data_IF_814631871056
#
_entry.id   IF_814631871056
#
_cell.length_a   1.000
_cell.length_b   1.000
_cell.length_c   1.000
_cell.angle_alpha   90.00
_cell.angle_beta   90.00
_cell.angle_gamma   90.00
#
_symmetry.space_group_name_H-M   'P 1'
#
loop_
_entity.id
_entity.type
_entity.pdbx_description
1 polymer ?
#
# COMPACT_ATOMS: atom_id res chain seq x y z
N UNK A 1 28.31 -24.25 -20.78
CA UNK A 1 28.27 -22.30 -21.00
C UNK A 1 28.50 -22.03 -19.57
N UNK A 2 28.99 -21.89 -18.42
CA UNK A 2 28.94 -20.66 -17.14
C UNK A 2 27.49 -19.89 -17.36
N UNK A 3 27.11 -19.68 -16.35
CA UNK A 3 25.69 -18.88 -16.31
C UNK A 3 26.26 -16.99 -16.02
N UNK A 4 25.73 -16.75 -17.02
CA UNK A 4 25.75 -15.25 -17.25
C UNK A 4 25.24 -14.28 -16.13
N UNK A 5 25.57 -14.47 -14.79
CA UNK A 5 24.73 -13.98 -13.99
C UNK A 5 25.75 -12.96 -12.91
N UNK A 6 25.36 -11.95 -12.65
CA UNK A 6 25.99 -10.65 -11.65
C UNK A 6 25.75 -11.07 -10.01
N UNK A 7 27.26 -11.12 -10.11
CA UNK A 7 27.00 -11.49 -8.09
C UNK A 7 26.55 -9.55 -7.58
N UNK A 8 25.20 -10.38 -6.81
CA UNK A 8 25.27 -8.70 -5.92
C UNK A 8 25.62 -9.84 -4.41
N UNK A 9 26.74 -8.96 -3.52
CA UNK A 9 27.26 -8.94 -2.33
C UNK A 9 26.71 -7.78 -1.00
N UNK A 10 26.56 -8.04 -0.52
CA UNK A 10 26.93 -7.42 1.04
C UNK A 10 27.12 -7.82 2.48
N UNK A 11 27.74 -6.81 2.77
CA UNK A 11 28.06 -7.41 4.63
C UNK A 11 26.89 -6.95 5.51
N UNK A 12 26.48 -8.39 6.28
CA UNK A 12 25.61 -8.18 7.04
C UNK A 12 25.65 -8.89 8.73
N UNK A 13 25.36 -8.61 9.47
CA UNK A 13 25.68 -8.83 10.46
C UNK A 13 25.48 -10.52 11.00
N UNK A 14 25.96 -11.31 11.90
CA UNK A 14 26.81 -12.67 12.01
C UNK A 14 24.78 -12.90 12.12
N UNK A 15 24.04 -12.39 13.14
CA UNK A 15 22.52 -12.84 13.88
C UNK A 15 21.95 -12.54 12.17
N UNK A 16 22.19 -11.71 11.53
CA UNK A 16 20.92 -11.42 10.35
C UNK A 16 21.76 -12.75 9.10
N UNK A 17 22.65 -12.81 8.88
CA UNK A 17 23.07 -14.20 8.40
C UNK A 17 22.51 -15.68 8.88
N UNK A 18 23.02 -15.85 10.19
CA UNK A 18 22.07 -17.03 11.04
C UNK A 18 20.47 -17.19 10.56
N UNK A 19 19.54 -16.10 10.96
CA UNK A 19 18.44 -15.78 10.63
C UNK A 19 18.28 -16.39 9.25
N UNK A 20 18.87 -15.54 8.22
CA UNK A 20 18.40 -15.58 7.07
C UNK A 20 18.63 -17.19 5.92
N UNK A 21 19.62 -17.96 7.02
CA UNK A 21 19.66 -19.70 6.97
C UNK A 21 18.48 -20.38 6.88
N UNK A 22 18.15 -19.80 8.68
CA UNK A 22 17.06 -20.94 8.80
C UNK A 22 15.95 -20.55 7.85
N UNK A 23 15.93 -19.21 7.55
CA UNK A 23 14.70 -18.66 6.71
C UNK A 23 14.76 -19.72 5.24
N UNK A 24 15.91 -19.85 4.99
CA UNK A 24 15.94 -20.33 3.04
C UNK A 24 16.01 -21.91 3.64
N UNK A 25 16.31 -22.48 4.83
CA UNK A 25 16.54 -23.92 4.97
C UNK A 25 14.90 -24.24 5.14
N UNK A 26 13.67 -23.58 6.16
CA UNK A 26 12.45 -23.68 6.74
C UNK A 26 11.54 -23.46 4.74
N UNK A 27 12.08 -23.24 4.04
CA UNK A 27 11.52 -22.94 2.73
C UNK A 27 12.37 -24.07 1.37
N UNK A 28 13.35 -24.95 2.00
CA UNK A 28 14.00 -25.57 1.06
C UNK A 28 15.01 -25.25 0.08
N UNK A 29 15.38 -23.98 0.03
CA UNK A 29 16.00 -22.97 -0.96
C UNK A 29 17.75 -22.71 -0.15
N UNK A 30 18.48 -22.51 -0.72
CA UNK A 30 19.72 -22.30 -0.69
C UNK A 30 19.84 -21.00 -0.42
N UNK A 31 20.62 -20.44 0.83
CA UNK A 31 20.85 -18.78 1.06
C UNK A 31 21.12 -18.16 -0.45
N UNK A 32 21.65 -18.39 -1.25
CA UNK A 32 21.32 -17.75 -2.72
C UNK A 32 20.46 -17.75 -3.28
N UNK A 33 19.89 -18.90 -3.40
CA UNK A 33 18.20 -18.71 -4.35
C UNK A 33 17.30 -17.95 -3.25
N UNK A 34 16.77 -17.95 -2.30
CA UNK A 34 16.51 -17.14 -1.62
C UNK A 34 16.75 -15.74 -1.83
N UNK A 35 18.18 -14.83 -1.70
CA UNK A 35 18.42 -14.17 -2.01
C UNK A 35 17.93 -13.23 -3.35
N UNK A 36 18.34 -14.47 -4.35
CA UNK A 36 17.93 -14.37 -5.96
C UNK A 36 16.36 -14.07 -5.57
N UNK A 37 15.37 -14.61 -5.13
CA UNK A 37 13.79 -14.61 -4.87
C UNK A 37 13.58 -13.48 -4.33
N UNK A 38 14.32 -12.85 -3.13
CA UNK A 38 13.92 -11.70 -2.96
C UNK A 38 14.47 -10.26 -3.46
N UNK A 39 15.37 -10.69 -3.83
CA UNK A 39 15.66 -9.65 -4.84
C UNK A 39 14.50 -9.28 -6.15
N UNK A 40 14.30 -10.67 -6.54
CA UNK A 40 13.48 -10.43 -7.62
C UNK A 40 11.97 -10.36 -7.31
N UNK A 41 11.73 -10.24 -6.27
CA UNK A 41 10.55 -10.06 -5.63
C UNK A 41 10.41 -8.96 -4.95
N UNK A 42 11.22 -8.30 -4.61
CA UNK A 42 11.62 -6.59 -4.31
C UNK A 42 11.41 -5.98 -5.58
N UNK A 43 12.39 -6.54 -6.90
CA UNK A 43 12.42 -5.52 -7.96
C UNK A 43 11.08 -5.55 -8.47
N UNK A 44 10.30 -6.60 -8.65
CA UNK A 44 8.76 -7.19 -8.99
C UNK A 44 8.09 -6.65 -8.24
N UNK A 45 8.02 -6.41 -7.13
CA UNK A 45 7.25 -5.44 -6.43
C UNK A 45 7.61 -3.70 -6.80
N UNK A 46 6.72 -4.18 -8.38
CA UNK A 46 5.92 -2.75 -8.73
C UNK A 46 5.45 -2.33 -7.23
N UNK A 47 6.32 -1.35 -6.67
CA UNK A 47 5.18 0.15 -6.25
C UNK A 47 4.29 -0.09 -7.46
N UNK A 48 2.76 -0.39 -7.32
CA UNK A 48 1.97 -0.54 -8.45
C UNK A 48 2.38 1.10 -9.45
N UNK A 49 2.61 0.26 -10.38
CA UNK A 49 3.66 2.17 -11.26
C UNK A 49 2.75 2.95 -11.40
N UNK A 50 2.52 3.90 -10.79
CA UNK A 50 1.36 5.09 -11.30
C UNK A 50 1.36 4.99 -12.53
N UNK A 51 0.11 4.08 -13.33
CA UNK A 51 -0.03 3.80 -14.30
C UNK A 51 0.24 5.28 -15.11
N UNK A 52 1.45 4.87 -16.09
CA UNK A 52 2.19 6.14 -17.00
C UNK A 52 1.26 7.12 -17.00
N UNK A 53 1.60 7.97 -15.64
CA UNK A 53 0.54 9.39 -15.84
C UNK A 53 1.64 10.11 -17.12
N UNK A 54 0.93 10.57 -18.03
CA UNK A 54 1.63 11.02 -19.15
C UNK A 54 2.29 11.94 -18.90
N UNK A 55 3.32 12.48 -19.67
CA UNK A 55 4.61 13.29 -19.40
C UNK A 55 4.66 14.94 -18.94
N UNK A 56 2.64 15.35 -19.45
CA UNK A 56 2.30 16.63 -19.17
C UNK A 56 1.48 16.97 -17.55
N UNK A 57 2.26 16.01 -16.50
CA UNK A 57 1.68 17.23 -15.12
C UNK A 57 2.24 18.16 -14.86
N UNK A 58 3.31 19.53 -16.22
CA UNK A 58 3.38 20.46 -16.41
C UNK A 58 2.92 21.01 -17.24
N UNK A 59 2.32 20.05 -18.27
CA UNK A 59 1.25 21.08 -19.38
C UNK A 59 0.32 21.97 -18.85
N UNK A 60 -0.06 23.17 -19.08
CA UNK A 60 -1.18 23.60 -18.60
C UNK A 60 -2.43 23.00 -19.16
N UNK A 61 -3.25 23.05 -18.17
CA UNK A 61 -4.74 22.19 -18.94
C UNK A 61 -5.66 23.34 -19.89
N UNK A 62 -5.11 22.68 -20.99
CA UNK A 62 -5.65 23.57 -22.19
C UNK A 62 -6.58 23.31 -23.40
N UNK A 63 -7.11 21.92 -23.19
CA UNK A 63 -8.24 21.33 -23.83
C UNK A 63 -9.51 21.25 -23.05
N UNK A 64 -10.26 21.18 -23.45
CA UNK A 64 -12.04 21.25 -22.64
C UNK A 64 -13.01 20.35 -23.19
N UNK A 65 -13.72 19.65 -22.77
CA UNK A 65 -14.88 18.73 -22.55
C UNK A 65 -16.04 19.12 -22.09
N UNK A 66 -16.78 18.88 -23.06
CA UNK A 66 -18.44 20.27 -23.31
C UNK A 66 -19.51 18.72 -22.89
N UNK A 67 -20.23 18.52 -21.94
CA UNK A 67 -21.16 17.33 -22.09
C UNK A 67 -22.82 18.35 -21.41
N UNK A 68 -23.77 18.20 -22.64
CA UNK A 68 -24.46 18.09 -22.51
C UNK A 68 -25.76 17.71 -20.72
N UNK A 69 -26.07 18.22 -19.82
CA UNK A 69 -26.78 17.81 -18.85
C UNK A 69 -28.44 18.44 -18.65
N UNK A 70 -28.98 17.55 -18.82
CA UNK A 70 -30.55 18.02 -17.94
C UNK A 70 -30.40 19.03 -16.42
N UNK A 71 -31.18 19.59 -16.52
CA UNK A 71 -31.22 20.85 -15.32
C UNK A 71 -30.95 20.28 -13.20
N UNK A 72 -31.78 18.75 -13.94
CA UNK A 72 -31.40 18.09 -12.25
C UNK A 72 -30.05 17.15 -12.22
N UNK A 73 -29.65 17.07 -13.49
CA UNK A 73 -28.24 16.42 -13.40
C UNK A 73 -27.26 17.21 -13.09
N UNK A 74 -27.46 18.90 -13.72
CA UNK A 74 -26.27 19.68 -13.23
C UNK A 74 -26.48 20.04 -11.96
N UNK A 75 -27.27 19.52 -11.55
CA UNK A 75 -27.88 20.42 -10.25
C UNK A 75 -27.00 19.14 -9.28
N UNK A 76 -27.24 18.36 -9.05
CA UNK A 76 -26.14 16.86 -8.43
C UNK A 76 -24.86 17.00 -8.85
N UNK A 77 -24.53 17.16 -9.67
CA UNK A 77 -23.21 17.13 -10.15
C UNK A 77 -22.56 18.48 -9.12
N UNK A 78 -23.15 19.63 -9.18
CA UNK A 78 -22.89 20.61 -7.89
C UNK A 78 -23.02 20.17 -6.63
N UNK A 79 -23.74 19.32 -6.02
CA UNK A 79 -24.06 18.67 -4.78
C UNK A 79 -22.98 17.91 -4.80
N UNK A 80 -22.55 16.93 -5.38
CA UNK A 80 -21.66 15.73 -5.44
C UNK A 80 -19.85 16.49 -5.40
N UNK A 81 -19.86 17.26 -6.51
CA UNK A 81 -18.58 18.01 -6.17
C UNK A 81 -18.41 19.16 -5.01
N UNK A 82 -19.54 19.53 -4.99
CA UNK A 82 -19.32 20.51 -3.53
C UNK A 82 -18.73 19.58 -2.07
N UNK A 83 -19.82 18.47 -1.92
CA UNK A 83 -19.53 17.46 -1.00
C UNK A 83 -17.87 16.85 -0.61
N UNK A 84 -17.19 17.17 -2.16
CA UNK A 84 -16.02 16.55 -1.92
C UNK A 84 -14.80 17.55 -1.91
N UNK A 85 -15.76 18.78 -1.61
CA UNK A 85 -14.84 20.48 -2.00
C UNK A 85 -14.21 20.47 -3.31
N UNK A 86 -14.84 20.29 -4.38
CA UNK A 86 -13.85 20.10 -5.69
C UNK A 86 -15.43 20.88 -7.01
N UNK A 87 -14.67 22.09 -7.40
CA UNK A 87 -16.20 22.30 -8.45
C UNK A 87 -15.73 21.47 -9.45
N UNK A 88 -17.37 21.38 -9.78
CA UNK A 88 -18.09 20.87 -11.08
C UNK A 88 -16.96 20.54 -12.10
N UNK A 89 -15.82 21.38 -12.84
CA UNK A 89 -14.99 20.35 -13.67
C UNK A 89 -14.32 19.97 -13.11
N UNK A 90 -13.86 20.14 -12.14
CA UNK A 90 -12.86 19.11 -11.35
C UNK A 90 -13.36 17.93 -10.67
N UNK A 91 -14.52 17.64 -10.82
CA UNK A 91 -15.06 16.68 -10.28
C UNK A 91 -15.19 15.25 -11.86
N UNK A 92 -15.83 16.32 -12.98
CA UNK A 92 -15.49 15.49 -14.36
C UNK A 92 -14.49 15.29 -14.76
N UNK A 93 -13.65 15.89 -14.35
CA UNK A 93 -12.10 15.47 -14.80
C UNK A 93 -11.38 14.16 -13.93
N UNK A 94 -11.80 14.06 -12.58
CA UNK A 94 -11.25 13.37 -11.43
C UNK A 94 -12.39 12.10 -11.59
N UNK A 95 -13.44 12.39 -11.97
CA UNK A 95 -14.35 11.17 -12.55
C UNK A 95 -14.00 10.19 -13.46
N UNK A 96 -13.45 11.07 -14.45
CA UNK A 96 -13.22 10.36 -15.74
C UNK A 96 -11.78 9.50 -15.67
N UNK A 97 -10.77 10.31 -14.63
CA UNK A 97 -9.53 9.81 -14.61
C UNK A 97 -9.40 8.42 -13.75
N UNK A 98 -10.64 8.53 -12.74
CA UNK A 98 -10.51 7.64 -11.62
C UNK A 98 -11.43 6.06 -12.39
N UNK A 99 -12.03 6.66 -13.47
CA UNK A 99 -12.58 5.90 -14.43
C UNK A 99 -11.83 4.51 -15.72
N UNK A 100 -10.71 5.85 -16.19
CA UNK A 100 -9.90 5.22 -16.93
C UNK A 100 -8.38 4.67 -16.47
N UNK A 101 -8.68 5.76 -15.33
CA UNK A 101 -6.78 4.70 -15.16
C UNK A 101 -7.30 3.80 -13.88
N UNK A 102 -8.14 3.02 -13.56
CA UNK A 102 -8.96 2.45 -12.42
C UNK A 102 -7.76 3.15 -10.98
N UNK A 103 -7.53 4.25 -10.81
CA UNK A 103 -7.05 4.64 -9.18
C UNK A 103 -7.78 5.39 -8.46
N UNK A 104 -7.33 4.85 -7.30
CA UNK A 104 -8.71 5.34 -6.19
C UNK A 104 -7.96 7.19 -6.03
N UNK A 105 -8.92 7.93 -6.19
CA UNK A 105 -8.69 9.27 -5.73
C UNK A 105 -9.19 9.92 -4.70
N UNK A 106 -8.66 9.96 -3.37
CA UNK A 106 -8.52 10.26 -1.76
C UNK A 106 -8.73 11.68 -2.06
N UNK A 107 -10.17 12.38 -1.46
CA UNK A 107 -10.14 13.71 -0.74
C UNK A 107 -9.37 13.79 0.13
N UNK A 108 -8.91 14.83 0.47
CA UNK A 108 -8.37 15.19 1.95
C UNK A 108 -8.64 14.52 2.92
N UNK A 109 -9.93 14.27 3.63
CA UNK A 109 -9.81 13.79 4.87
C UNK A 109 -9.67 12.27 4.99
N UNK A 110 -9.42 11.35 3.44
CA UNK A 110 -9.35 10.25 3.11
C UNK A 110 -7.88 9.96 3.46
N UNK A 111 -7.22 11.22 2.76
CA UNK A 111 -5.68 10.86 2.95
C UNK A 111 -5.16 11.03 4.58
N UNK A 112 -6.07 12.16 4.90
CA UNK A 112 -5.94 12.37 6.44
C UNK A 112 -5.95 10.94 7.60
N UNK A 113 -6.90 9.72 7.28
CA UNK A 113 -7.56 8.91 7.43
C UNK A 113 -6.52 7.54 6.76
N UNK A 114 -5.44 7.51 5.71
CA UNK A 114 -4.90 7.18 5.85
C UNK A 114 -3.66 7.24 6.30
N UNK A 115 -3.32 8.45 6.43
CA UNK A 115 -2.00 9.08 7.08
C UNK A 115 -1.66 8.24 8.95
N UNK A 116 -2.82 8.29 9.40
CA UNK A 116 -3.31 7.57 10.59
C UNK A 116 -3.25 6.35 10.80
N UNK A 117 -3.94 5.96 9.58
CA UNK A 117 -3.64 4.46 9.72
C UNK A 117 -2.20 4.02 9.23
N UNK A 118 -1.26 4.52 8.75
CA UNK A 118 -0.09 4.68 8.43
C UNK A 118 0.98 5.12 9.59
N UNK A 119 0.44 5.82 10.40
CA UNK A 119 1.08 5.77 11.78
C UNK A 119 1.35 4.80 13.01
N UNK A 120 -0.26 4.17 13.04
CA UNK A 120 -0.53 3.49 14.07
C UNK A 120 0.15 1.72 13.75
N UNK A 121 0.03 1.84 11.97
CA UNK A 121 1.16 0.46 11.86
C UNK A 121 2.88 0.86 11.77
N UNK A 122 3.11 2.16 12.07
CA UNK A 122 4.71 2.13 12.68
C UNK A 122 4.52 2.49 13.72
N UNK A 123 3.91 2.62 14.77
CA UNK A 123 3.58 2.03 15.94
C UNK A 123 3.89 0.90 16.07
N UNK A 124 3.21 -0.05 15.89
CA UNK A 124 2.76 -1.50 15.73
C UNK A 124 4.38 -2.06 15.74
N UNK A 125 5.53 -1.56 14.86
CA UNK A 125 6.66 -1.92 14.09
C UNK A 125 7.40 -1.56 15.46
N UNK A 126 7.19 -0.29 15.75
CA UNK A 126 8.50 -0.36 16.92
C UNK A 126 8.33 -1.45 18.51
N UNK A 127 6.75 -1.64 18.42
CA UNK A 127 6.69 -2.55 19.44
C UNK A 127 6.96 -3.76 19.45
N UNK A 128 6.79 -4.58 18.40
CA UNK A 128 7.95 -5.09 17.56
C UNK A 128 9.32 -5.35 18.11
N UNK A 129 9.51 -4.43 17.32
CA UNK A 129 11.45 -3.97 17.46
C UNK A 129 11.66 -4.20 18.61
N UNK A 130 11.14 -3.39 19.89
CA UNK A 130 11.33 -3.83 21.12
C UNK A 130 11.24 -5.43 21.41
N UNK A 131 9.89 -6.09 21.89
CA UNK A 131 9.71 -7.49 21.84
C UNK A 131 11.20 -8.32 21.03
N UNK A 132 11.56 -7.87 19.83
CA UNK A 132 12.82 -8.75 19.50
C UNK A 132 14.03 -7.80 20.66
N UNK A 133 13.79 -7.30 20.74
CA UNK A 133 15.33 -6.36 21.87
C UNK A 133 15.22 -7.33 23.02
N UNK A 134 14.09 -7.62 23.74
CA UNK A 134 13.36 -7.58 24.77
C UNK A 134 14.07 -9.47 24.97
N UNK A 135 13.86 -9.93 23.75
CA UNK A 135 13.50 -11.60 23.90
C UNK A 135 15.55 -11.94 23.55
N UNK A 136 16.39 -11.09 23.17
CA UNK A 136 17.49 -10.78 23.08
C UNK A 136 18.51 -10.81 23.95
N UNK A 137 17.77 -10.66 25.23
CA UNK A 137 18.26 -10.13 26.23
C UNK A 137 18.01 -10.89 27.78
N UNK A 138 16.74 -12.15 27.86
CA UNK A 138 16.12 -13.30 28.48
C UNK A 138 15.25 -13.74 28.07
N UNK A 139 15.44 -15.13 28.31
CA UNK A 139 14.68 -15.91 27.76
C UNK A 139 13.32 -15.90 28.67
N UNK A 140 13.02 -15.92 29.95
CA UNK A 140 12.12 -17.47 30.37
C UNK A 140 10.95 -15.96 30.53
N UNK A 141 10.57 -14.84 30.65
CA UNK A 141 9.79 -13.73 31.35
C UNK A 141 9.37 -13.07 29.74
N UNK A 142 10.20 -13.35 28.36
CA UNK A 142 9.91 -12.88 27.06
C UNK A 142 8.99 -14.19 26.59
N UNK A 143 9.31 -14.96 27.19
CA UNK A 143 8.36 -16.31 26.35
C UNK A 143 6.87 -16.21 26.79
N UNK A 144 6.29 -15.91 27.86
CA UNK A 144 4.99 -15.63 28.30
C UNK A 144 4.46 -14.22 28.03
N UNK A 145 4.67 -13.55 28.01
CA UNK A 145 4.31 -11.86 27.42
C UNK A 145 4.44 -11.60 25.95
N UNK A 146 5.36 -12.35 25.35
CA UNK A 146 5.26 -11.93 24.10
C UNK A 146 3.97 -13.12 23.21
N UNK A 147 3.55 -14.03 23.85
CA UNK A 147 2.65 -14.39 22.72
C UNK A 147 1.71 -14.02 22.77
N UNK A 148 0.95 -13.33 24.05
CA UNK A 148 0.07 -12.90 24.35
C UNK A 148 0.27 -11.52 23.36
N UNK A 149 0.86 -10.80 23.00
CA UNK A 149 1.09 -9.92 22.32
C UNK A 149 1.34 -10.03 20.93
N UNK A 150 1.43 -10.93 20.51
CA UNK A 150 1.80 -11.57 18.79
C UNK A 150 0.82 -11.76 18.63
N UNK A 151 -0.43 -12.66 19.53
CA UNK A 151 -2.26 -12.79 18.71
C UNK A 151 -2.59 -11.20 18.70
N UNK A 152 -2.20 -10.14 19.72
CA UNK A 152 -3.03 -8.85 20.36
C UNK A 152 -3.06 -8.63 18.79
N UNK A 153 -1.85 -8.11 18.79
CA UNK A 153 -0.48 -7.69 17.18
C UNK A 153 -1.26 -7.84 16.14
N UNK A 154 -1.35 -9.63 15.76
CA UNK A 154 -1.89 -9.66 14.58
C UNK A 154 -3.17 -9.31 14.61
N UNK A 155 -3.76 -9.54 15.55
CA UNK A 155 -5.62 -8.59 15.48
C UNK A 155 -5.90 -7.55 15.03
N UNK A 156 -4.77 -6.51 15.45
CA UNK A 156 -4.67 -4.96 15.42
C UNK A 156 -4.02 -5.34 13.78
N UNK A 157 -3.72 -5.86 13.50
CA UNK A 157 -2.69 -5.70 11.45
C UNK A 157 -4.28 -5.94 11.04
N UNK A 158 -4.41 -7.25 11.39
CA UNK A 158 -6.02 -7.38 10.02
C UNK A 158 -6.99 -6.97 10.31
N UNK A 159 -7.51 -5.95 11.60
CA UNK A 159 -8.31 -4.89 11.64
C UNK A 159 -7.85 -3.91 11.03
N UNK A 160 -6.81 -2.95 11.34
CA UNK A 160 -6.12 -2.20 10.41
C UNK A 160 -6.38 -2.34 8.28
N UNK A 161 -5.89 -3.62 8.06
CA UNK A 161 -6.04 -3.85 6.98
C UNK A 161 -7.21 -4.07 6.50
N UNK A 162 -7.83 -4.16 7.00
CA UNK A 162 -9.58 -4.65 6.14
C UNK A 162 -10.09 -2.97 6.68
N UNK A 163 -10.16 -2.43 7.43
CA UNK A 163 -10.35 -0.81 7.19
C UNK A 163 -9.33 -0.11 6.21
N UNK A 164 -8.41 0.04 5.94
CA UNK A 164 -7.40 0.39 4.69
C UNK A 164 -8.09 -0.13 3.48
N UNK A 165 -8.26 -1.43 3.48
CA UNK A 165 -9.01 -1.76 1.63
C UNK A 165 -10.51 -1.60 1.74
N UNK A 166 -11.43 -1.70 2.85
CA UNK A 166 -13.01 -0.63 3.17
C UNK A 166 -12.99 0.59 2.44
N UNK A 167 -11.87 1.05 3.05
CA UNK A 167 -11.47 2.77 2.33
C UNK A 167 -11.72 3.12 0.93
N UNK A 168 -10.41 2.07 0.62
CA UNK A 168 -10.23 1.78 -0.99
C UNK A 168 -10.88 1.60 -1.66
N UNK A 169 -12.15 0.22 -1.57
CA UNK A 169 -12.91 0.07 -1.89
C UNK A 169 -14.62 0.98 -2.11
N UNK A 170 -14.28 1.37 -1.01
CA UNK A 170 -15.49 2.39 -0.79
C UNK A 170 -15.35 3.85 -1.99
N UNK A 171 -14.43 3.93 -1.80
CA UNK A 171 -13.72 5.45 -2.61
C UNK A 171 -13.73 5.20 -4.40
N UNK A 172 -13.23 3.86 -4.73
CA UNK A 172 -13.31 3.28 -5.91
C UNK A 172 -14.95 3.11 -6.21
N UNK A 173 -16.09 2.33 -5.51
CA UNK A 173 -17.50 2.39 -5.57
C UNK A 173 -18.14 3.72 -5.96
N UNK A 174 -17.11 4.70 -4.73
CA UNK A 174 -18.03 5.90 -5.34
C UNK A 174 -17.70 6.58 -6.40
N UNK A 175 -16.70 6.38 -7.02
CA UNK A 175 -16.08 6.91 -8.19
C UNK A 175 -17.01 6.08 -9.74
N UNK A 176 -18.15 4.98 -9.31
CA UNK A 176 -18.54 4.24 -10.32
C UNK A 176 -17.30 2.79 -10.81
N UNK A 177 -16.19 2.97 -10.36
CA UNK A 177 -15.46 1.92 -10.54
C UNK A 177 -15.12 0.54 -10.02
N UNK A 178 -15.75 -0.18 -10.23
CA UNK A 178 -15.79 -1.43 -10.11
C UNK A 178 -15.04 -2.47 -9.72
N UNK A 179 -14.76 -2.82 -8.19
CA UNK A 179 -13.86 -3.02 -7.41
C UNK A 179 -13.98 -4.41 -7.63
N UNK A 180 -14.99 -5.29 -7.85
CA UNK A 180 -15.33 -6.79 -7.94
C UNK A 180 -14.61 -6.89 -9.59
N UNK A 181 -12.77 -7.26 -9.57
CA UNK A 181 -12.40 -7.92 -10.36
C UNK A 181 -12.72 -9.44 -10.89
N UNK A 182 -13.15 -10.07 -12.19
CA UNK A 182 -12.65 -10.88 -12.68
C UNK A 182 -11.36 -11.00 -13.24
#
# INVERSE_FOLDING_TARGET
MPSKKSLLTTRVDAAVKEAFRAEAESRRLTESRLLEKLVETFLKRDTPAPIPMPESQTAVRSQQAHARLTPFEHAELGRVAAERGMSRGTYLAELFRANVYEQPRFSGPEIDALHRAAGQFAAVGRNINQIARALNTSLDEAHRATALDFEHLKKMFDEQRTYVNDLVRSNMRSWGVNTDGK
#
